data_IF_170494047163
#
_entry.id   IF_170494047163
#
_cell.length_a   1.000
_cell.length_b   1.000
_cell.length_c   1.000
_cell.angle_alpha   90.00
_cell.angle_beta   90.00
_cell.angle_gamma   90.00
#
_symmetry.space_group_name_H-M   'P 1'
#
loop_
_entity.id
_entity.type
_entity.pdbx_description
1 polymer ?
#
# COMPACT_ATOMS: atom_id res chain seq x y z
N UNK A 1 44.63 57.88 65.94
CA UNK A 1 43.63 58.11 66.81
C UNK A 1 42.18 57.52 65.90
N UNK A 2 41.67 57.25 67.86
CA UNK A 2 40.25 56.26 66.94
C UNK A 2 39.28 56.98 66.13
N UNK A 3 38.81 55.97 65.62
CA UNK A 3 37.33 56.02 65.77
C UNK A 3 36.63 54.98 64.57
N UNK A 4 35.84 54.06 64.43
CA UNK A 4 34.46 53.62 64.59
C UNK A 4 34.30 54.43 63.44
N UNK A 5 33.30 53.81 62.09
CA UNK A 5 31.85 52.77 61.95
C UNK A 5 31.65 52.87 61.03
N UNK A 6 31.08 51.41 60.93
CA UNK A 6 29.98 50.85 60.03
C UNK A 6 29.51 51.27 59.18
N UNK A 7 29.03 50.52 57.91
CA UNK A 7 27.62 50.62 57.23
C UNK A 7 27.30 49.15 56.67
N UNK A 8 27.03 48.14 56.62
CA UNK A 8 26.31 47.40 56.21
C UNK A 8 25.51 47.68 55.33
N UNK A 9 25.60 47.19 54.10
CA UNK A 9 24.11 47.38 52.93
C UNK A 9 24.25 46.22 51.75
N UNK A 10 23.60 45.14 52.12
CA UNK A 10 22.77 44.25 51.21
C UNK A 10 23.05 44.06 49.84
N UNK A 11 23.99 43.72 49.73
CA UNK A 11 23.84 42.86 48.04
C UNK A 11 22.72 41.63 47.85
N UNK A 12 21.87 42.11 47.04
CA UNK A 12 20.56 40.89 46.81
C UNK A 12 21.07 40.27 45.88
N UNK A 13 21.06 38.97 46.20
CA UNK A 13 21.65 37.61 45.11
C UNK A 13 20.31 37.16 44.41
N UNK A 14 20.30 37.66 43.26
CA UNK A 14 19.61 37.27 42.41
C UNK A 14 20.13 36.02 41.64
N UNK A 15 19.10 34.79 41.86
CA UNK A 15 19.39 33.65 41.42
C UNK A 15 18.51 33.47 40.59
N UNK A 16 19.46 33.62 39.21
CA UNK A 16 18.80 33.51 37.87
C UNK A 16 18.38 31.72 37.69
N UNK A 17 17.26 31.13 37.83
CA UNK A 17 17.10 29.99 37.51
C UNK A 17 17.11 29.88 36.23
N UNK A 18 18.47 29.68 35.41
CA UNK A 18 18.36 29.04 33.75
C UNK A 18 17.90 27.78 33.99
N UNK A 19 16.24 27.66 33.62
CA UNK A 19 15.55 26.72 33.18
C UNK A 19 15.41 26.46 31.55
N UNK A 20 16.77 25.58 31.31
CA UNK A 20 17.13 25.38 29.48
C UNK A 20 15.72 24.54 29.34
N UNK A 21 15.13 25.69 28.85
CA UNK A 21 13.83 25.02 27.57
C UNK A 21 14.47 24.53 26.56
N UNK A 22 14.47 23.03 26.42
CA UNK A 22 14.89 22.55 25.31
C UNK A 22 13.55 22.79 24.28
N UNK A 23 13.67 24.03 23.19
CA UNK A 23 12.73 23.65 22.39
C UNK A 23 13.50 22.28 21.32
N UNK A 24 12.19 21.25 21.58
CA UNK A 24 12.06 20.08 20.77
C UNK A 24 12.08 21.18 19.28
N UNK A 25 13.34 20.82 18.31
CA UNK A 25 12.44 21.34 17.18
C UNK A 25 11.78 20.67 16.43
N UNK A 26 10.41 20.86 15.17
CA UNK A 26 9.42 20.46 14.91
C UNK A 26 10.55 19.02 14.18
N UNK A 27 10.35 17.82 14.45
CA UNK A 27 11.10 16.67 13.67
C UNK A 27 10.65 17.06 12.28
N UNK A 28 11.85 17.60 11.22
CA UNK A 28 11.88 17.19 10.00
C UNK A 28 11.31 15.81 9.45
N UNK A 29 9.76 16.12 9.08
CA UNK A 29 9.65 14.46 8.11
C UNK A 29 10.56 14.67 7.31
N UNK A 30 11.38 13.62 7.58
CA UNK A 30 12.53 13.29 5.84
C UNK A 30 11.57 13.09 4.80
N UNK A 31 10.92 13.86 4.10
CA UNK A 31 10.42 13.76 2.79
C UNK A 31 10.94 12.67 2.08
N UNK A 32 10.37 10.98 2.00
CA UNK A 32 11.22 10.45 1.74
C UNK A 32 10.74 10.61 -0.44
N UNK A 33 12.25 10.49 -0.72
CA UNK A 33 11.69 10.64 -1.81
C UNK A 33 12.16 9.69 -2.94
N UNK A 34 11.81 8.39 -2.46
CA UNK A 34 11.55 6.98 -2.71
C UNK A 34 10.28 6.64 -3.56
N UNK A 35 10.15 5.38 -4.32
CA UNK A 35 8.76 5.86 -4.92
C UNK A 35 7.65 5.54 -3.88
N UNK A 36 6.70 6.04 -4.93
CA UNK A 36 5.13 6.27 -4.55
C UNK A 36 4.09 6.12 -5.05
N UNK A 37 2.95 5.74 -4.77
CA UNK A 37 1.69 5.16 -5.47
C UNK A 37 0.23 5.44 -4.59
N UNK A 38 -0.49 5.92 -5.00
CA UNK A 38 -2.07 5.74 -4.81
C UNK A 38 -2.47 4.52 -5.15
N UNK A 39 -3.11 4.02 -4.75
CA UNK A 39 -3.63 2.31 -4.35
C UNK A 39 -5.08 1.96 -3.78
N UNK A 40 -5.83 1.98 -4.19
CA UNK A 40 -7.14 1.23 -3.76
C UNK A 40 -8.08 -0.06 -4.51
N UNK A 41 -8.21 -1.04 -3.25
CA UNK A 41 -8.72 -2.02 -3.45
C UNK A 41 -10.84 -2.19 -2.73
N UNK A 42 -11.54 -2.29 -3.90
CA UNK A 42 -13.00 -1.99 -3.45
C UNK A 42 -13.55 -3.15 -3.80
N UNK A 43 -15.13 -3.20 -2.65
CA UNK A 43 -15.70 -4.19 -3.28
C UNK A 43 -16.81 -3.53 -3.60
N UNK A 44 -18.31 -3.92 -4.57
CA UNK A 44 -19.31 -3.48 -3.94
C UNK A 44 -20.74 -5.09 -4.08
N UNK A 45 -20.94 -4.95 -2.95
CA UNK A 45 -21.65 -5.89 -2.45
C UNK A 45 -23.19 -6.16 -3.89
N UNK A 46 -23.30 -7.41 -4.20
CA UNK A 46 -24.26 -7.44 -5.08
C UNK A 46 -26.18 -7.14 -4.22
N UNK A 47 -25.89 -7.43 -3.11
CA UNK A 47 -27.09 -7.02 -2.47
C UNK A 47 -27.02 -5.54 -1.86
N UNK A 48 -26.20 -4.30 -2.19
CA UNK A 48 -26.12 -3.28 -1.93
C UNK A 48 -26.83 -2.29 -2.61
N UNK A 49 -28.07 -2.13 -1.79
CA UNK A 49 -29.04 -0.82 -3.11
C UNK A 49 -29.10 0.43 -1.85
N UNK A 50 -28.84 1.78 -2.35
CA UNK A 50 -28.03 1.45 -3.43
C UNK A 50 -26.61 1.06 -3.35
N UNK A 51 -25.76 0.70 -4.38
CA UNK A 51 -24.65 0.34 -4.85
C UNK A 51 -23.76 1.11 -4.11
N UNK A 52 -22.84 0.20 -3.13
CA UNK A 52 -21.44 1.59 -2.27
C UNK A 52 -20.30 0.20 -2.13
N UNK A 53 -19.14 1.34 -2.41
CA UNK A 53 -18.02 0.98 -2.79
C UNK A 53 -17.62 0.71 -0.99
N UNK A 54 -17.27 -0.38 -0.38
CA UNK A 54 -16.15 -0.71 0.68
C UNK A 54 -14.88 -1.30 0.84
N UNK A 55 -13.97 -0.64 1.18
CA UNK A 55 -12.35 -1.53 0.40
C UNK A 55 -12.22 -2.54 1.62
N UNK A 56 -11.88 -3.42 0.72
CA UNK A 56 -11.54 -4.64 0.51
C UNK A 56 -10.46 -5.10 1.80
N UNK A 57 -10.57 -5.66 2.61
CA UNK A 57 -9.38 -6.16 3.64
C UNK A 57 -9.52 -7.32 3.45
N UNK A 58 -7.67 -7.93 3.83
CA UNK A 58 -7.67 -9.72 4.31
C UNK A 58 -8.38 -10.13 5.11
N UNK A 59 -9.19 -11.64 4.37
CA UNK A 59 -10.00 -12.11 4.86
C UNK A 59 -11.64 -11.84 4.57
N UNK A 60 -11.65 -10.75 4.09
CA UNK A 60 -13.49 -9.95 3.72
C UNK A 60 -13.89 -11.03 3.11
N UNK A 61 -15.11 -11.76 3.73
CA UNK A 61 -16.06 -12.80 2.94
C UNK A 61 -17.03 -11.91 2.00
N UNK A 62 -17.35 -12.52 0.41
CA UNK A 62 -17.21 -11.62 -0.19
C UNK A 62 -18.53 -13.13 -1.07
N UNK A 63 -20.06 -12.17 -1.39
CA UNK A 63 -20.20 -13.53 -2.30
C UNK A 63 -20.44 -13.64 -3.90
N UNK A 64 -20.80 -14.53 -4.70
CA UNK A 64 -21.06 -14.85 -5.61
C UNK A 64 -21.83 -13.60 -6.39
N UNK A 65 -21.46 -12.82 -7.34
CA UNK A 65 -22.16 -11.74 -7.76
C UNK A 65 -21.75 -10.32 -6.71
N UNK A 66 -20.75 -10.51 -6.40
CA UNK A 66 -20.13 -9.06 -5.36
C UNK A 66 -18.60 -8.61 -6.24
N UNK A 67 -18.97 -7.79 -6.39
CA UNK A 67 -17.93 -6.71 -7.17
C UNK A 67 -16.51 -6.25 -7.01
N UNK A 68 -15.53 -6.58 -7.37
CA UNK A 68 -14.36 -5.94 -6.82
C UNK A 68 -13.82 -5.23 -8.27
N UNK A 69 -13.18 -4.22 -7.79
CA UNK A 69 -12.28 -2.58 -8.71
C UNK A 69 -11.03 -2.29 -7.90
N UNK A 70 -10.00 -2.09 -8.76
CA UNK A 70 -8.54 -1.72 -8.20
C UNK A 70 -8.29 -0.64 -9.19
N UNK A 71 -7.54 0.17 -8.38
CA UNK A 71 -7.12 1.42 -8.85
C UNK A 71 -5.57 1.58 -8.48
N UNK A 72 -4.82 2.01 -9.19
CA UNK A 72 -3.11 2.23 -9.15
C UNK A 72 -3.20 3.70 -9.94
N UNK A 73 -2.37 4.67 -9.14
CA UNK A 73 -1.54 6.04 -9.97
C UNK A 73 -0.05 5.69 -9.32
N UNK A 74 0.78 5.92 -10.38
CA UNK A 74 2.07 6.48 -9.54
C UNK A 74 2.04 7.47 -9.48
N UNK A 75 2.46 7.88 -7.91
CA UNK A 75 2.67 9.55 -7.94
C UNK A 75 4.55 9.53 -7.87
N UNK A 76 5.27 8.41 -8.26
CA UNK A 76 6.83 8.64 -8.69
C UNK A 76 6.92 7.28 -8.95
N UNK A 77 7.99 7.14 -10.47
CA UNK A 77 8.41 5.85 -10.87
C UNK A 77 8.91 5.13 -10.48
N UNK A 78 7.84 3.82 -10.17
CA UNK A 78 8.00 2.73 -9.94
C UNK A 78 7.55 1.51 -10.60
N UNK A 79 8.04 0.17 -10.40
CA UNK A 79 7.43 -0.91 -10.80
C UNK A 79 6.11 -1.38 -10.53
N UNK A 80 4.70 -1.62 -10.44
CA UNK A 80 3.58 -2.27 -10.08
C UNK A 80 3.33 -3.54 -10.67
N UNK A 81 2.90 -4.22 -9.67
CA UNK A 81 2.69 -5.76 -10.19
C UNK A 81 1.13 -6.12 -9.59
N UNK A 82 0.39 -6.60 -10.01
CA UNK A 82 -0.78 -6.84 -9.51
C UNK A 82 -1.52 -8.15 -9.86
N UNK A 83 -1.10 -9.22 -8.88
CA UNK A 83 -1.22 -10.66 -9.62
C UNK A 83 -2.11 -11.00 -8.43
N UNK A 84 -3.53 -11.99 -9.64
CA UNK A 84 -4.53 -12.52 -8.95
C UNK A 84 -4.03 -14.24 -9.07
N UNK A 85 -4.31 -14.90 -8.04
CA UNK A 85 -4.63 -16.01 -7.73
C UNK A 85 -6.52 -16.81 -7.20
N UNK A 86 -6.61 -17.64 -8.84
CA UNK A 86 -8.00 -17.95 -8.04
C UNK A 86 -8.28 -19.02 -7.15
N UNK A 87 -9.37 -19.48 -7.10
CA UNK A 87 -9.65 -20.58 -5.91
C UNK A 87 -9.38 -21.92 -6.89
N UNK A 88 -8.58 -21.74 -7.90
CA UNK A 88 -8.07 -23.00 -8.44
C UNK A 88 -6.72 -23.00 -8.70
N UNK A 89 -6.27 -22.16 -8.11
CA UNK A 89 -4.68 -21.56 -7.94
C UNK A 89 -4.57 -21.22 -9.14
N UNK A 90 -5.11 -20.77 -10.20
CA UNK A 90 -4.84 -20.20 -11.63
C UNK A 90 -4.10 -18.95 -10.94
N UNK A 91 -2.84 -17.95 -11.98
CA UNK A 91 -1.90 -17.09 -12.00
C UNK A 91 -2.90 -15.85 -13.13
N UNK A 92 -3.31 -14.71 -12.87
CA UNK A 92 -3.32 -13.75 -13.82
C UNK A 92 -2.85 -12.51 -13.45
N UNK A 93 -1.79 -12.17 -14.43
CA UNK A 93 -1.52 -10.32 -14.26
C UNK A 93 -2.50 -9.59 -14.15
N UNK A 94 -3.02 -8.91 -13.65
CA UNK A 94 -4.24 -8.07 -13.75
C UNK A 94 -3.32 -6.78 -13.96
N UNK A 95 -2.35 -6.20 -13.58
CA UNK A 95 -1.33 -4.74 -14.22
C UNK A 95 -0.04 -5.65 -13.51
N UNK A 96 1.15 -5.50 -14.70
CA UNK A 96 0.62 -4.10 -15.71
C UNK A 96 -0.10 -5.19 -16.98
N UNK A 97 -1.12 -4.72 -17.84
CA UNK A 97 -1.48 -5.14 -18.72
C UNK A 97 -1.10 -6.08 -19.72
N UNK A 98 -0.08 -5.41 -19.56
CA UNK A 98 1.05 -6.40 -20.79
C UNK A 98 2.42 -5.90 -20.11
N UNK A 99 3.16 -6.88 -19.60
CA UNK A 99 4.98 -6.69 -19.37
C UNK A 99 5.72 -5.72 -20.41
N UNK A 100 5.15 -5.34 -21.37
CA UNK A 100 5.79 -4.30 -22.50
C UNK A 100 5.40 -2.81 -21.90
N UNK A 101 3.95 -2.52 -21.55
CA UNK A 101 3.90 -1.33 -20.57
C UNK A 101 4.67 -0.86 -20.19
N UNK A 102 5.48 -1.30 -19.24
CA UNK A 102 6.60 -0.57 -18.38
C UNK A 102 7.53 0.36 -19.55
N UNK A 103 8.00 -0.61 -20.64
CA UNK A 103 8.63 0.33 -21.69
C UNK A 103 7.75 1.27 -22.93
N UNK A 104 6.46 1.08 -22.75
CA UNK A 104 5.44 1.87 -23.44
C UNK A 104 4.58 2.84 -22.99
N UNK A 105 3.63 2.15 -22.22
CA UNK A 105 2.58 3.39 -21.80
C UNK A 105 2.16 3.29 -20.30
N UNK A 106 3.35 3.42 -20.08
CA UNK A 106 3.39 3.38 -17.80
C UNK A 106 4.09 5.29 -17.64
N UNK A 107 2.85 5.66 -17.01
CA UNK A 107 2.97 7.00 -16.91
C UNK A 107 2.46 6.97 -15.53
N UNK A 108 3.16 8.39 -14.53
CA UNK A 108 2.86 8.69 -13.56
C UNK A 108 1.91 9.35 -13.46
N UNK A 109 0.96 10.23 -12.61
CA UNK A 109 -0.20 10.43 -12.49
C UNK A 109 -1.52 10.55 -12.89
N UNK A 110 -1.29 8.63 -13.74
CA UNK A 110 -2.71 8.73 -14.66
C UNK A 110 -3.18 7.41 -13.36
N UNK A 111 -4.74 7.30 -13.80
CA UNK A 111 -4.72 5.70 -13.12
C UNK A 111 -5.38 4.99 -13.79
N UNK A 112 -4.71 3.90 -13.79
CA UNK A 112 -4.94 2.54 -13.91
C UNK A 112 -6.08 1.57 -12.89
N UNK A 113 -6.37 1.15 -13.78
CA UNK A 113 -7.98 -0.15 -13.38
C UNK A 113 -7.60 -1.25 -13.42
N UNK A 114 -7.87 -2.02 -12.16
CA UNK A 114 -8.17 -3.57 -12.58
C UNK A 114 -10.15 -4.26 -12.36
N UNK A 115 -10.71 -4.32 -13.11
CA UNK A 115 -10.30 -4.56 -14.73
C UNK A 115 -10.20 -3.34 -15.26
N UNK A 116 -9.75 -2.93 -16.85
CA UNK A 116 -9.86 -2.12 -17.42
C UNK A 116 -11.00 -0.85 -17.40
N UNK A 117 -10.64 0.47 -17.21
CA UNK A 117 -11.81 0.92 -17.52
C UNK A 117 -13.06 1.23 -16.49
N UNK A 118 -14.36 0.85 -16.89
CA UNK A 118 -15.03 1.12 -16.43
C UNK A 118 -15.58 -0.12 -15.37
N UNK A 119 -15.43 -0.88 -15.85
CA UNK A 119 -15.57 -2.55 -15.56
C UNK A 119 -15.19 -2.51 -13.88
N UNK A 120 -16.08 -3.68 -13.83
CA UNK A 120 -15.78 -4.49 -12.26
C UNK A 120 -15.48 -5.92 -12.34
N UNK A 121 -14.57 -6.75 -11.78
CA UNK A 121 -15.13 -8.14 -11.61
C UNK A 121 -15.94 -8.58 -10.56
N UNK A 122 -16.54 -9.01 -11.60
CA UNK A 122 -18.10 -10.04 -10.81
C UNK A 122 -17.29 -11.22 -10.45
N UNK A 123 -17.26 -11.61 -8.93
CA UNK A 123 -17.29 -13.02 -8.65
C UNK A 123 -18.38 -13.76 -9.68
N UNK A 124 -17.83 -14.76 -9.73
CA UNK A 124 -18.78 -16.11 -10.41
C UNK A 124 -19.61 -17.31 -9.67
N UNK A 125 -19.55 -18.03 -9.81
CA UNK A 125 -20.06 -19.44 -9.03
C UNK A 125 -19.39 -20.27 -8.45
N UNK A 126 -17.74 -20.04 -8.91
CA UNK A 126 -16.92 -20.59 -8.45
C UNK A 126 -15.62 -20.26 -7.14
N UNK A 127 -16.54 -20.74 -6.04
CA UNK A 127 -16.11 -20.23 -4.49
C UNK A 127 -14.91 -21.21 -4.60
N UNK A 128 -14.04 -20.31 -3.12
CA UNK A 128 -13.14 -20.28 -2.79
C UNK A 128 -12.36 -19.40 -2.40
N UNK A 129 -10.95 -19.18 -2.17
CA UNK A 129 -9.99 -18.32 -1.71
C UNK A 129 -9.40 -17.66 -3.07
N UNK A 130 -9.93 -16.27 -3.21
CA UNK A 130 -9.32 -15.67 -4.12
C UNK A 130 -8.26 -14.82 -4.09
N UNK A 131 -7.20 -14.58 -3.89
CA UNK A 131 -6.00 -14.36 -3.82
C UNK A 131 -5.33 -13.08 -4.22
N UNK A 132 -5.10 -11.72 -4.52
CA UNK A 132 -4.44 -10.49 -4.68
C UNK A 132 -3.08 -10.26 -3.99
N UNK A 133 -2.06 -10.39 -4.60
CA UNK A 133 -0.67 -9.82 -4.28
C UNK A 133 -0.43 -8.21 -4.90
N UNK A 134 -0.56 -7.45 -4.33
CA UNK A 134 -0.12 -6.30 -4.63
C UNK A 134 1.18 -6.12 -4.74
N UNK A 135 2.76 -5.63 -5.50
CA UNK A 135 4.03 -5.64 -4.82
C UNK A 135 4.43 -4.34 -5.85
N UNK A 136 4.98 -3.58 -4.93
CA UNK A 136 5.38 -2.48 -6.04
C UNK A 136 7.20 -2.62 -5.72
N UNK A 137 7.92 -2.32 -6.54
CA UNK A 137 9.70 -2.00 -6.13
C UNK A 137 9.67 -0.75 -7.25
N UNK A 138 10.93 -0.39 -6.67
CA UNK A 138 11.92 0.26 -7.17
C UNK A 138 12.64 -0.13 -9.00
N UNK A 139 12.67 -1.85 -9.13
CA UNK A 139 13.24 -2.23 -9.92
C UNK A 139 12.31 -2.82 -10.70
N UNK A 140 12.48 -3.81 -11.59
CA UNK A 140 11.75 -4.53 -11.79
C UNK A 140 12.60 -6.17 -11.84
N UNK A 141 11.17 -6.69 -11.44
CA UNK A 141 11.05 -8.18 -10.87
C UNK A 141 11.33 -9.15 -12.27
N UNK A 142 12.68 -9.18 -12.59
CA UNK A 142 12.59 -10.02 -13.60
C UNK A 142 12.10 -11.11 -14.09
N UNK A 143 12.36 -12.25 -12.36
CA UNK A 143 12.05 -13.48 -12.38
C UNK A 143 10.56 -13.70 -12.61
N UNK A 144 9.63 -12.90 -11.56
CA UNK A 144 8.36 -13.15 -11.84
C UNK A 144 7.98 -12.52 -13.09
N UNK A 145 8.85 -11.71 -13.63
CA UNK A 145 8.19 -11.69 -15.02
C UNK A 145 7.95 -12.40 -16.37
N UNK A 146 9.63 -13.31 -15.74
CA UNK A 146 9.85 -14.37 -16.48
C UNK A 146 8.89 -15.41 -16.55
N UNK A 147 8.85 -15.82 -15.04
CA UNK A 147 8.13 -17.26 -14.70
C UNK A 147 6.90 -16.89 -15.21
N UNK A 148 6.28 -15.63 -15.07
CA UNK A 148 4.64 -15.44 -15.65
C UNK A 148 4.79 -15.61 -17.14
N UNK A 149 5.02 -15.16 -17.96
CA UNK A 149 5.48 -14.87 -19.06
C UNK A 149 5.01 -16.57 -19.69
N UNK A 150 6.12 -17.15 -18.75
CA UNK A 150 6.57 -19.08 -19.07
C UNK A 150 4.85 -19.76 -18.81
N UNK A 151 4.13 -19.17 -17.45
CA UNK A 151 3.36 -19.78 -17.30
C UNK A 151 1.90 -19.67 -18.16
N UNK A 152 1.65 -18.11 -18.34
CA UNK A 152 0.93 -17.67 -19.39
C UNK A 152 0.58 -18.49 -20.70
N UNK A 153 1.94 -18.56 -21.44
CA UNK A 153 2.06 -19.40 -22.27
C UNK A 153 2.75 -20.73 -22.41
N UNK A 154 2.14 -21.49 -21.58
CA UNK A 154 2.80 -23.00 -21.40
C UNK A 154 1.11 -23.54 -21.37
N UNK A 155 1.21 -25.11 -22.19
CA UNK A 155 0.08 -25.91 -21.46
C UNK A 155 -0.52 -26.44 -20.17
N UNK A 156 -1.72 -26.42 -19.80
CA UNK A 156 -1.69 -27.52 -18.55
C UNK A 156 -0.98 -27.88 -17.45
N UNK A 157 -0.58 -29.31 -18.13
CA UNK A 157 0.80 -30.00 -17.82
C UNK A 157 1.71 -29.72 -17.30
N UNK A 158 2.27 -28.09 -17.56
CA UNK A 158 3.37 -28.03 -17.33
C UNK A 158 3.18 -26.39 -15.99
N UNK A 159 1.98 -26.17 -16.54
CA UNK A 159 1.37 -24.85 -15.28
C UNK A 159 1.34 -25.06 -14.31
N UNK A 160 1.24 -26.21 -13.70
CA UNK A 160 1.05 -26.49 -11.80
C UNK A 160 2.99 -26.08 -11.15
N UNK A 161 3.90 -26.83 -11.99
CA UNK A 161 5.14 -26.27 -12.02
C UNK A 161 5.72 -25.04 -12.22
N UNK A 162 5.20 -23.99 -12.88
CA UNK A 162 5.10 -22.77 -12.81
C UNK A 162 4.42 -21.88 -11.71
N UNK A 163 3.30 -22.09 -11.83
CA UNK A 163 2.46 -21.98 -10.51
C UNK A 163 3.23 -22.02 -9.04
N UNK A 164 3.52 -22.91 -8.58
CA UNK A 164 4.58 -23.40 -7.76
C UNK A 164 5.88 -22.96 -7.66
N UNK A 165 6.75 -22.35 -8.68
CA UNK A 165 7.71 -21.79 -8.80
C UNK A 165 6.91 -19.94 -8.89
N UNK A 166 6.27 -19.29 -9.05
CA UNK A 166 5.15 -18.39 -8.78
C UNK A 166 4.88 -17.89 -7.45
N UNK A 167 4.05 -19.35 -7.24
CA UNK A 167 3.99 -18.84 -5.20
C UNK A 167 5.20 -18.53 -4.36
N UNK A 168 6.31 -19.47 -5.04
CA UNK A 168 7.74 -19.12 -4.59
C UNK A 168 8.38 -18.02 -4.70
N UNK A 169 8.43 -17.50 -5.75
CA UNK A 169 8.65 -15.92 -5.72
C UNK A 169 8.27 -15.03 -4.95
N UNK A 170 6.58 -14.97 -5.37
CA UNK A 170 5.64 -14.31 -4.01
C UNK A 170 6.36 -14.15 -2.89
N UNK A 171 6.38 -15.38 -2.80
CA UNK A 171 6.43 -15.61 -1.11
C UNK A 171 8.16 -14.67 -0.48
N UNK A 172 9.22 -15.04 -1.23
CA UNK A 172 10.60 -14.45 -1.20
C UNK A 172 10.50 -12.93 -1.11
N UNK A 173 9.62 -12.40 -2.22
CA UNK A 173 9.12 -10.85 -2.29
C UNK A 173 8.85 -10.31 -0.51
N UNK A 174 7.77 -10.96 -0.52
CA UNK A 174 7.02 -10.60 0.88
C UNK A 174 8.16 -10.93 1.83
N UNK A 175 8.76 -11.78 1.95
CA UNK A 175 9.78 -12.08 2.97
C UNK A 175 10.60 -10.74 3.22
N UNK A 176 11.31 -10.49 1.89
CA UNK A 176 12.25 -9.60 1.90
C UNK A 176 11.37 -7.63 2.06
N UNK A 177 10.11 -7.92 2.10
CA UNK A 177 9.70 -6.73 2.39
C UNK A 177 9.49 -6.56 3.76
N UNK A 178 8.93 -7.79 4.33
CA UNK A 178 8.79 -7.83 5.52
C UNK A 178 10.09 -7.47 6.21
N UNK A 179 11.29 -8.20 6.23
CA UNK A 179 12.90 -7.90 6.82
C UNK A 179 13.34 -6.67 6.35
N UNK A 180 12.86 -6.07 5.33
CA UNK A 180 13.18 -4.62 5.11
C UNK A 180 12.22 -3.84 6.01
N UNK A 181 10.90 -3.56 6.73
CA UNK A 181 9.87 -3.17 6.74
C UNK A 181 10.10 -3.24 8.93
N UNK A 182 10.75 -4.48 8.87
CA UNK A 182 11.29 -4.45 10.68
C UNK A 182 12.23 -3.51 11.39
N UNK A 183 12.59 -2.95 10.46
CA UNK A 183 13.53 -2.12 11.02
C UNK A 183 13.25 -0.64 10.75
N UNK A 184 11.84 0.03 10.30
CA UNK A 184 11.25 1.01 10.10
C UNK A 184 9.50 0.71 11.14
N UNK A 185 8.96 -0.26 11.49
CA UNK A 185 7.81 -0.27 12.29
C UNK A 185 8.00 -0.08 13.61
N UNK A 186 9.76 -0.56 14.01
CA UNK A 186 9.71 0.45 15.44
C UNK A 186 9.67 2.24 15.46
N UNK A 187 9.55 2.67 14.39
CA UNK A 187 8.73 4.00 14.14
C UNK A 187 7.85 4.69 13.49
N UNK A 188 7.16 3.77 13.18
CA UNK A 188 6.11 4.35 12.47
C UNK A 188 4.29 3.78 13.21
N UNK A 189 4.36 2.93 14.40
CA UNK A 189 3.81 2.93 15.18
C UNK A 189 2.29 3.89 15.94
N UNK A 190 2.82 4.94 15.52
CA UNK A 190 2.12 6.17 16.13
C UNK A 190 1.75 7.26 15.28
N UNK A 191 1.55 6.79 13.44
CA UNK A 191 1.04 7.64 12.23
C UNK A 191 -0.15 7.28 11.52
N UNK A 192 -0.65 5.67 11.63
CA UNK A 192 -1.15 5.20 10.68
C UNK A 192 -2.88 5.33 11.90
N UNK A 193 -3.33 6.65 11.86
CA UNK A 193 -4.60 6.68 12.32
C UNK A 193 -4.79 7.25 10.59
N UNK A 194 -5.92 6.14 10.33
CA UNK A 194 -6.78 6.56 8.99
C UNK A 194 -7.63 7.52 9.17
N UNK A 195 -6.98 8.73 8.62
CA UNK A 195 -7.91 9.81 8.34
C UNK A 195 -8.22 9.29 6.88
N UNK A 196 -9.57 8.84 6.94
CA UNK A 196 -10.18 8.86 6.27
C UNK A 196 -10.63 9.95 5.35
N UNK A 197 -10.00 10.33 4.13
CA UNK A 197 -10.96 11.39 3.12
C UNK A 197 -11.80 11.41 4.05
N UNK A 198 -12.21 12.50 4.29
CA UNK A 198 -14.15 12.99 4.83
C UNK A 198 -14.39 13.04 3.52
N UNK A 199 -15.44 12.23 2.84
CA UNK A 199 -15.84 12.39 1.64
C UNK A 199 -16.65 13.27 1.80
N UNK A 200 -16.17 13.91 0.66
CA UNK A 200 -17.00 15.05 0.12
C UNK A 200 -18.57 15.03 0.12
N UNK A 201 -19.11 15.66 0.82
CA UNK A 201 -21.17 15.55 0.47
C UNK A 201 -20.94 15.81 -0.82
N UNK A 202 -21.69 14.52 -1.31
CA UNK A 202 -21.94 14.63 -2.52
C UNK A 202 -20.90 13.73 -3.61
N UNK A 203 -20.21 12.95 -3.01
CA UNK A 203 -18.86 12.01 -3.81
C UNK A 203 -20.23 10.77 -4.94
N UNK A 204 -19.85 10.48 -5.96
CA UNK A 204 -20.02 9.15 -5.93
C UNK A 204 -19.66 7.79 -5.03
N UNK A 205 -20.73 7.53 -4.75
CA UNK A 205 -20.44 6.15 -3.35
C UNK A 205 -19.92 5.35 -4.41
N UNK A 206 -20.07 4.99 -5.33
CA UNK A 206 -19.27 3.88 -6.41
C UNK A 206 -17.67 4.32 -6.45
N UNK A 207 -17.06 5.42 -6.58
CA UNK A 207 -16.17 5.94 -6.60
C UNK A 207 -14.67 5.62 -6.05
N UNK A 208 -14.11 4.11 -6.29
CA UNK A 208 -13.24 4.00 -6.00
C UNK A 208 -12.05 4.64 -5.56
N UNK A 209 -11.70 5.83 -5.90
CA UNK A 209 -10.66 6.76 -6.11
C UNK A 209 -10.84 7.74 -4.61
N UNK A 210 -11.90 7.50 -4.18
CA UNK A 210 -12.45 8.00 -2.66
C UNK A 210 -11.64 7.01 -1.62
N UNK A 211 -11.05 5.15 -2.34
CA UNK A 211 -10.60 4.89 -1.10
C UNK A 211 -9.20 4.49 -1.39
N UNK A 212 -8.65 5.20 -2.09
CA UNK A 212 -6.90 5.64 -2.71
C UNK A 212 -6.13 6.13 -1.16
N UNK A 213 -5.28 5.05 -0.85
CA UNK A 213 -4.57 5.42 0.04
C UNK A 213 -2.62 5.56 -0.53
N UNK A 214 -2.36 6.87 -0.03
CA UNK A 214 -0.58 6.52 -0.50
C UNK A 214 0.40 5.35 -0.16
N UNK A 215 1.10 4.93 -1.19
CA UNK A 215 1.83 4.16 -0.16
C UNK A 215 3.77 4.21 -0.25
N UNK A 216 4.17 4.41 0.14
CA UNK A 216 5.68 5.18 0.07
C UNK A 216 6.65 3.96 0.78
N UNK A 217 7.65 3.54 -0.08
CA UNK A 217 8.57 2.48 0.04
C UNK A 217 9.78 2.89 -0.28
N UNK A 218 10.87 2.49 0.12
CA UNK A 218 12.18 2.66 -0.64
C UNK A 218 12.76 1.68 -1.60
N UNK A 219 12.58 0.02 -1.49
CA UNK A 219 13.45 -0.81 -2.45
C UNK A 219 12.17 -1.63 -3.08
N UNK A 220 11.05 -2.24 -2.07
CA UNK A 220 9.93 -3.28 -1.91
C UNK A 220 9.01 -2.86 -1.23
N UNK A 221 7.68 -3.23 -2.22
CA UNK A 221 6.52 -3.02 -1.01
C UNK A 221 5.73 -4.33 -1.51
N UNK A 222 5.38 -5.10 -0.57
CA UNK A 222 4.47 -6.13 -0.43
C UNK A 222 3.22 -6.26 0.25
N UNK A 223 2.08 -6.37 -0.46
CA UNK A 223 0.90 -6.94 0.49
C UNK A 223 -0.16 -7.76 -0.08
N UNK A 224 -0.85 -8.50 0.59
CA UNK A 224 -1.41 -9.75 -0.05
C UNK A 224 -3.22 -10.02 0.76
N UNK A 225 -3.94 -9.51 -0.34
CA UNK A 225 -5.27 -10.05 0.23
C UNK A 225 -6.06 -11.31 0.01
N UNK A 226 -6.37 -11.81 0.66
CA UNK A 226 -7.10 -13.01 0.77
C UNK A 226 -8.68 -12.90 0.93
N UNK A 227 -9.24 -12.80 -0.04
CA UNK A 227 -10.79 -12.91 -0.04
C UNK A 227 -11.77 -14.50 -0.39
N UNK A 228 -12.23 -14.20 0.83
CA UNK A 228 -12.99 -15.45 0.85
C UNK A 228 -14.34 -15.91 0.33
N UNK A 229 -14.29 -16.07 -0.91
CA UNK A 229 -15.27 -15.99 -1.67
C UNK A 229 -16.63 -17.23 -1.75
N UNK A 230 -17.96 -17.01 -0.98
CA UNK A 230 -18.66 -18.30 -1.03
C UNK A 230 -20.07 -17.74 -1.72
#
# INVERSE_FOLDING_TARGET
MRFVRSFSSLALAFVFLFHSILLAAPGSQKKSNGPRLLWAFGAIRASSNPPKVEPVRTKMVLSSGDKLKMMIQLRRKCFVYLIHRDSQGDFTMLFPYSLKQFDTDYQTARNYYAPKGEAWFQLDSRTGNETFYLIASDQRLLDIEYTYEKYASSEESKKQNLAGQMLSELNMITETHLASSEGVEKLADKESVLRGFERATGADPTDIVALAREISFDNIYSETFVVDHR
#
